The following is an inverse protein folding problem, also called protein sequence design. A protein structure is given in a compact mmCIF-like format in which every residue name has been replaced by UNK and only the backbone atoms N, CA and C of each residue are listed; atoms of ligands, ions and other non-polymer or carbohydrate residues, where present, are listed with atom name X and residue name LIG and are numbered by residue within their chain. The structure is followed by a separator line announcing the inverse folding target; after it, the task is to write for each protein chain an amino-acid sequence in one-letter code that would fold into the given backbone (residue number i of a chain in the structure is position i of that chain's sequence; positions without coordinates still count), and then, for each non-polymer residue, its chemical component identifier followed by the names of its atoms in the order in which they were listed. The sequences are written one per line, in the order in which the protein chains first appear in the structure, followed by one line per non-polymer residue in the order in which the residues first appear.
data_IF_435006532171
#
_entry.id   IF_435006532171
#
_cell.length_a   1.000
_cell.length_b   1.000
_cell.length_c   1.000
_cell.angle_alpha   90.00
_cell.angle_beta   90.00
_cell.angle_gamma   90.00
#
_symmetry.space_group_name_H-M   'P 1'
#
loop_
_entity.id
_entity.type
_entity.pdbx_description
1 polymer ?
#
# COMPACT_ATOMS: atom_id res chain seq x y z
N UNK A 1 -1.00 32.25 -16.57
CA UNK A 1 -1.37 33.08 -15.58
C UNK A 1 -1.23 32.50 -14.01
N UNK A 2 -1.15 33.11 -13.21
CA UNK A 2 -0.72 32.76 -11.65
C UNK A 2 -1.90 32.77 -10.83
N UNK A 3 -2.19 32.11 -9.93
CA UNK A 3 -3.47 32.43 -8.88
C UNK A 3 -2.91 33.29 -8.29
N UNK A 4 -1.59 34.16 -7.57
CA UNK A 4 -1.39 34.89 -7.26
C UNK A 4 -1.53 36.74 -7.80
N UNK A 5 -1.81 36.58 -8.55
CA UNK A 5 -2.08 37.73 -10.13
C UNK A 5 -3.90 38.03 -9.88
N UNK A 6 -4.51 36.44 -10.09
CA UNK A 6 -5.48 36.60 -9.52
C UNK A 6 -6.59 36.71 -8.37
N UNK A 7 -5.75 36.55 -7.19
CA UNK A 7 -5.93 36.96 -5.36
C UNK A 7 -5.92 38.33 -5.71
N UNK A 8 -4.74 39.04 -6.58
CA UNK A 8 -4.67 40.13 -6.31
C UNK A 8 -5.17 41.21 -7.06
N UNK A 9 -5.34 41.09 -8.20
CA UNK A 9 -6.64 41.41 -9.48
C UNK A 9 -8.15 41.43 -8.24
N UNK A 10 -8.92 40.17 -7.76
CA UNK A 10 -9.65 40.33 -6.88
C UNK A 10 -9.62 41.14 -5.86
N UNK A 11 -8.66 41.49 -5.14
CA UNK A 11 -8.13 42.78 -3.89
C UNK A 11 -8.28 44.29 -4.44
N UNK A 12 -7.55 44.25 -5.64
CA UNK A 12 -7.84 45.55 -6.28
C UNK A 12 -9.40 46.04 -6.63
N UNK A 13 -10.20 44.73 -7.35
CA UNK A 13 -11.18 44.92 -7.38
C UNK A 13 -12.19 45.57 -6.50
N UNK A 14 -12.42 45.02 -5.78
CA UNK A 14 -12.99 44.87 -4.10
C UNK A 14 -12.51 46.12 -3.61
N UNK A 15 -11.40 46.43 -3.47
CA UNK A 15 -11.37 48.28 -3.16
C UNK A 15 -11.15 49.45 -3.41
N UNK A 16 -11.04 48.68 -4.91
CA UNK A 16 -10.76 49.90 -5.87
C UNK A 16 -9.91 51.18 -5.09
N UNK A 17 -8.87 50.64 -5.10
CA UNK A 17 -7.46 51.06 -5.23
C UNK A 17 -6.17 50.17 -5.09
N UNK A 18 -5.19 50.55 -5.83
CA UNK A 18 -4.15 49.58 -5.37
C UNK A 18 -3.13 49.54 -4.69
N UNK A 19 -3.39 50.82 -3.56
CA UNK A 19 -3.07 51.00 -2.53
C UNK A 19 -3.31 50.31 -1.23
N UNK A 20 -4.55 50.56 -1.27
CA UNK A 20 -5.27 49.44 -0.18
C UNK A 20 -5.21 47.78 -0.46
N UNK A 21 -5.01 47.71 -1.80
CA UNK A 21 -5.22 46.54 -2.03
C UNK A 21 -3.71 45.73 -1.57
N UNK A 22 -2.42 46.39 -1.62
CA UNK A 22 -1.22 46.33 -1.16
C UNK A 22 -1.03 46.14 -0.12
N UNK A 23 -1.75 47.10 1.12
CA UNK A 23 -1.46 47.09 2.20
C UNK A 23 -2.07 45.91 2.65
N UNK A 24 -2.98 45.20 2.37
CA UNK A 24 -4.12 44.26 2.87
C UNK A 24 -3.27 42.93 2.03
N UNK A 25 -2.45 42.79 1.22
CA UNK A 25 -1.96 41.85 0.78
C UNK A 25 -0.16 41.52 1.39
N UNK A 26 -0.31 42.77 2.38
CA UNK A 26 1.29 42.71 2.36
C UNK A 26 2.27 43.23 1.26
N UNK A 27 1.88 43.78 0.44
CA UNK A 27 2.53 43.83 -0.89
C UNK A 27 3.28 45.23 -0.67
N UNK A 28 4.30 45.97 -1.89
CA UNK A 28 4.58 47.37 -2.00
C UNK A 28 3.16 47.72 -3.47
N UNK A 29 3.05 48.99 -3.48
CA UNK A 29 1.90 49.39 -4.42
C UNK A 29 2.53 48.71 -6.09
N UNK A 30 3.85 49.24 -5.64
CA UNK A 30 4.84 48.84 -7.29
C UNK A 30 4.49 47.21 -7.35
N UNK A 31 4.62 46.24 -6.91
CA UNK A 31 4.23 45.17 -7.02
C UNK A 31 3.15 44.57 -7.55
N UNK A 32 1.83 45.46 -7.03
CA UNK A 32 0.54 45.02 -6.62
C UNK A 32 0.38 45.43 -8.87
N UNK A 33 0.40 46.80 -8.72
CA UNK A 33 0.80 47.21 -10.39
C UNK A 33 1.35 46.32 -11.46
N UNK A 34 2.34 45.87 -10.58
CA UNK A 34 3.18 44.36 -12.21
C UNK A 34 2.67 43.48 -12.35
N UNK A 35 1.96 42.80 -10.70
CA UNK A 35 0.94 41.72 -11.04
C UNK A 35 -0.31 41.85 -11.97
N UNK A 36 -1.32 43.10 -11.62
CA UNK A 36 -2.32 43.44 -12.61
C UNK A 36 -1.44 43.61 -14.42
N UNK A 37 -0.77 44.48 -14.38
CA UNK A 37 -0.24 44.40 -15.53
C UNK A 37 0.41 42.98 -16.05
N UNK A 38 1.09 42.64 -15.67
CA UNK A 38 1.23 41.01 -16.22
C UNK A 38 0.31 40.25 -16.25
N UNK A 39 -1.05 40.31 -15.85
CA UNK A 39 -2.28 39.57 -16.02
C UNK A 39 -3.25 40.19 -16.97
N UNK A 40 -3.00 42.18 -17.42
CA UNK A 40 -3.52 42.35 -18.27
C UNK A 40 -2.86 41.97 -19.85
N UNK A 41 -1.31 42.02 -19.79
CA UNK A 41 -0.22 41.49 -20.98
C UNK A 41 -0.65 40.26 -21.25
N UNK A 42 -0.96 39.03 -20.47
CA UNK A 42 -1.03 37.62 -20.63
C UNK A 42 -2.27 37.82 -21.10
N UNK A 43 -3.74 37.87 -20.88
CA UNK A 43 -5.00 38.25 -21.17
C UNK A 43 -5.71 39.30 -22.23
N UNK A 44 -4.52 40.01 -22.89
CA UNK A 44 -4.73 41.16 -24.14
C UNK A 44 -5.69 42.10 -23.90
N UNK A 45 -6.12 42.48 -22.74
CA UNK A 45 -6.93 43.31 -22.51
C UNK A 45 -6.97 43.82 -21.13
N UNK A 46 -7.19 45.44 -21.32
CA UNK A 46 -7.36 45.99 -20.27
C UNK A 46 -8.42 45.40 -18.92
N UNK A 47 -8.43 45.10 -17.66
CA UNK A 47 -8.67 44.62 -17.01
C UNK A 47 -9.80 46.08 -15.83
N UNK A 48 -8.99 47.37 -15.89
CA UNK A 48 -9.12 48.48 -15.00
C UNK A 48 -9.15 49.45 -15.77
N UNK A 49 -9.80 50.65 -15.78
CA UNK A 49 -10.20 52.38 -15.92
C UNK A 49 -9.23 52.31 -15.04
N UNK A 50 -8.62 53.37 -15.45
CA UNK A 50 -8.22 55.05 -14.80
C UNK A 50 -8.52 56.28 -14.79
N UNK A 51 -9.75 56.90 -14.67
CA UNK A 51 -10.33 58.12 -15.04
C UNK A 51 -10.36 58.76 -14.08
N UNK A 52 -9.57 59.93 -13.76
CA UNK A 52 -9.83 60.87 -12.57
C UNK A 52 -9.64 60.56 -11.53
N UNK A 53 -8.68 59.97 -11.44
CA UNK A 53 -8.12 58.55 -10.21
C UNK A 53 -8.96 58.25 -9.72
N UNK A 54 -9.80 58.03 -10.36
CA UNK A 54 -10.99 56.29 -9.95
C UNK A 54 -10.71 55.30 -10.82
N UNK A 55 -10.84 54.47 -9.96
CA UNK A 55 -10.36 52.93 -10.71
C UNK A 55 -11.60 51.95 -10.53
N UNK A 56 -12.27 51.68 -11.77
CA UNK A 56 -13.33 51.18 -11.60
C UNK A 56 -12.63 49.73 -13.17
N UNK A 57 -13.82 48.21 -13.00
CA UNK A 57 -13.64 47.52 -13.85
C UNK A 57 -14.29 48.05 -15.10
N UNK A 58 -13.28 47.27 -15.86
CA UNK A 58 -13.69 47.27 -17.08
C UNK A 58 -14.91 45.98 -17.90
N UNK A 59 -15.47 45.88 -18.43
CA UNK A 59 -16.30 44.69 -19.23
C UNK A 59 -15.49 43.17 -19.10
N UNK A 60 -14.54 43.44 -19.44
CA UNK A 60 -13.45 42.34 -19.25
C UNK A 60 -13.29 42.34 -17.76
N UNK A 61 -13.10 43.19 -17.28
CA UNK A 61 -12.23 43.01 -15.69
C UNK A 61 -13.28 42.23 -14.79
N UNK A 62 -14.68 42.84 -15.15
CA UNK A 62 -15.90 42.14 -14.79
C UNK A 62 -16.34 41.06 -15.00
N UNK A 63 -16.01 40.01 -16.18
CA UNK A 63 -16.16 38.75 -16.65
C UNK A 63 -14.96 38.03 -16.06
N UNK A 64 -13.56 38.83 -15.92
CA UNK A 64 -12.81 37.77 -15.51
C UNK A 64 -12.77 37.63 -13.68
N UNK A 65 -13.72 38.55 -12.64
CA UNK A 65 -14.21 38.69 -11.92
C UNK A 65 -14.61 37.73 -10.99
N UNK A 66 -15.23 37.11 -12.05
CA UNK A 66 -16.52 36.22 -11.86
C UNK A 66 -15.87 34.79 -11.65
N UNK A 67 -14.80 34.33 -12.71
CA UNK A 67 -14.49 33.43 -12.54
C UNK A 67 -12.88 33.84 -11.96
N UNK A 68 -12.67 34.60 -11.34
CA UNK A 68 -11.00 34.67 -10.45
C UNK A 68 -11.86 34.41 -8.80
N UNK A 69 -13.02 34.68 -8.72
CA UNK A 69 -13.43 34.09 -7.73
C UNK A 69 -14.00 32.45 -7.25
N UNK A 70 -14.25 32.16 -8.34
CA UNK A 70 -14.42 30.82 -8.80
C UNK A 70 -13.46 30.09 -8.47
N UNK A 71 -12.02 30.38 -8.84
CA UNK A 71 -10.89 29.97 -9.00
C UNK A 71 -9.82 29.97 -7.08
N UNK A 72 -10.76 31.38 -6.79
CA UNK A 72 -10.60 31.52 -5.39
C UNK A 72 -10.56 30.51 -4.15
N UNK A 73 -12.39 30.43 -4.37
CA UNK A 73 -13.08 29.04 -3.69
C UNK A 73 -12.84 28.02 -3.83
N UNK A 74 -12.11 27.54 -5.21
CA UNK A 74 -11.72 26.16 -5.20
C UNK A 74 -10.50 25.90 -4.91
N UNK A 75 -9.66 27.16 -4.53
CA UNK A 75 -8.62 26.98 -4.16
C UNK A 75 -8.81 26.62 -2.49
N UNK A 76 -9.67 27.82 -2.24
CA UNK A 76 -9.67 27.44 -0.33
C UNK A 76 -10.21 26.15 0.01
N UNK A 77 -11.32 25.85 -0.76
CA UNK A 77 -12.01 24.44 -0.52
C UNK A 77 -11.03 23.53 -0.71
N UNK A 78 -9.82 23.22 -1.60
CA UNK A 78 -8.82 22.48 -1.64
C UNK A 78 -8.21 22.45 -0.48
N UNK A 79 -7.93 23.56 -0.31
CA UNK A 79 -6.82 23.70 1.16
C UNK A 79 -7.44 23.25 2.31
N UNK A 80 -8.95 23.62 2.68
CA UNK A 80 -9.46 23.49 3.82
C UNK A 80 -9.51 22.02 3.80
N UNK A 81 -10.15 20.97 2.71
CA UNK A 81 -9.77 19.42 1.94
C UNK A 81 -8.52 18.77 2.87
N UNK A 82 -7.31 19.51 2.14
CA UNK A 82 -6.00 19.02 2.71
C UNK A 82 -5.91 19.45 3.89
N UNK A 83 -6.49 20.12 4.65
CA UNK A 83 -6.16 20.46 5.60
C UNK A 83 -7.21 19.71 6.95
N UNK A 84 -8.24 19.05 6.49
CA UNK A 84 -9.23 18.29 7.24
C UNK A 84 -8.33 17.11 8.14
N UNK A 85 -9.05 17.43 9.43
CA UNK A 85 -8.79 16.17 10.02
C UNK A 85 -9.23 14.59 9.92
N UNK A 86 -9.95 14.47 8.98
CA UNK A 86 -10.56 13.21 8.58
C UNK A 86 -9.49 12.75 7.60
N UNK A 87 -9.04 11.51 8.35
CA UNK A 87 -8.24 10.16 7.77
C UNK A 87 -8.62 9.42 6.70
N UNK A 88 -8.09 10.10 5.55
CA UNK A 88 -8.42 9.96 4.23
C UNK A 88 -7.53 9.48 3.27
N UNK A 89 -7.79 8.36 2.14
CA UNK A 89 -6.82 8.16 1.39
C UNK A 89 -7.05 6.56 0.66
N UNK A 90 -6.15 6.77 -0.16
CA UNK A 90 -6.17 5.50 -0.97
C UNK A 90 -4.48 4.41 -0.67
N UNK A 91 -4.42 3.32 -0.59
CA UNK A 91 -3.04 2.66 0.18
C UNK A 91 -3.19 1.23 -0.49
N UNK A 92 -2.32 0.72 -1.87
CA UNK A 92 -2.05 -0.21 -2.73
C UNK A 92 -0.82 -0.91 -2.12
N UNK A 93 -1.44 -2.14 -1.32
CA UNK A 93 -0.54 -3.22 -0.64
C UNK A 93 -0.48 -4.32 -2.03
N UNK A 94 1.04 -4.78 -1.79
CA UNK A 94 1.32 -5.83 -2.43
C UNK A 94 1.72 -7.26 -1.69
N UNK A 95 0.86 -7.73 -1.86
CA UNK A 95 1.11 -9.49 -0.60
C UNK A 95 0.91 -10.44 -1.33
N UNK A 96 1.83 -11.49 -0.46
CA UNK A 96 1.54 -13.29 -0.65
C UNK A 96 -0.27 -13.46 -0.81
N UNK A 97 -0.59 -14.14 -1.23
CA UNK A 97 -2.49 -14.91 -1.60
C UNK A 97 -2.07 -15.23 -0.24
N UNK A 98 -1.33 -15.85 0.48
CA UNK A 98 -2.23 -16.52 2.14
C UNK A 98 -1.58 -15.43 3.02
N UNK A 99 -1.52 -14.21 3.28
CA UNK A 99 -1.36 -13.29 3.81
C UNK A 99 -2.55 -12.22 3.48
N UNK A 100 -3.17 -12.14 2.12
CA UNK A 100 -4.00 -11.31 2.06
C UNK A 100 -5.40 -11.99 2.32
N UNK A 101 -5.36 -13.38 2.19
CA UNK A 101 -6.16 -14.33 2.60
C UNK A 101 -6.56 -13.80 4.29
N UNK A 102 -5.66 -14.49 4.84
CA UNK A 102 -5.70 -14.07 6.16
C UNK A 102 -6.12 -12.59 6.82
N UNK A 103 -5.50 -11.49 5.98
CA UNK A 103 -6.16 -10.12 6.54
C UNK A 103 -7.45 -9.91 6.18
N UNK A 104 -7.89 -10.50 5.09
CA UNK A 104 -9.21 -10.22 4.76
C UNK A 104 -10.39 -11.03 5.55
N UNK A 105 -10.08 -12.17 6.21
CA UNK A 105 -10.51 -13.06 7.02
C UNK A 105 -10.51 -11.83 8.63
N UNK A 106 -9.47 -12.04 8.98
CA UNK A 106 -9.37 -11.55 10.30
C UNK A 106 -9.06 -9.81 10.20
N UNK A 107 -8.81 -9.23 9.79
CA UNK A 107 -8.65 -7.99 10.16
C UNK A 107 -9.33 -6.50 9.46
N UNK A 108 -9.88 -7.12 7.91
CA UNK A 108 -10.39 -5.82 6.73
C UNK A 108 -11.72 -5.45 7.61
N UNK A 109 -12.14 -6.16 7.91
CA UNK A 109 -14.05 -5.51 8.65
C UNK A 109 -13.91 -4.44 9.60
N UNK A 110 -12.75 -4.81 10.50
CA UNK A 110 -12.54 -4.09 11.45
C UNK A 110 -11.84 -2.47 11.33
N UNK A 111 -10.62 -2.60 10.19
CA UNK A 111 -10.38 -1.85 9.85
C UNK A 111 -10.94 -0.55 9.32
N UNK A 112 -12.28 -1.55 8.24
CA UNK A 112 -13.34 -0.40 7.28
C UNK A 112 -13.88 0.11 8.48
N UNK A 113 -14.71 -0.51 9.38
CA UNK A 113 -15.43 0.57 10.41
C UNK A 113 -14.57 1.55 10.97
N UNK A 114 -13.35 1.16 11.18
CA UNK A 114 -12.72 2.31 11.97
C UNK A 114 -12.26 3.54 11.26
N UNK A 115 -11.57 3.02 9.95
CA UNK A 115 -11.09 3.88 8.63
C UNK A 115 -12.09 3.90 7.53
N UNK A 116 -12.82 4.25 7.11
CA UNK A 116 -14.06 3.92 6.59
C UNK A 116 -13.97 5.04 5.13
N UNK A 117 -13.34 6.08 5.79
CA UNK A 117 -12.67 6.72 4.29
C UNK A 117 -11.60 6.66 3.63
N UNK A 118 -10.77 5.22 4.14
CA UNK A 118 -9.61 4.66 3.65
C UNK A 118 -9.81 3.66 2.56
N UNK A 119 -9.22 3.69 1.67
CA UNK A 119 -9.62 2.77 0.03
C UNK A 119 -8.17 2.03 -0.14
N UNK A 120 -8.59 0.48 -0.05
CA UNK A 120 -7.44 -0.22 -0.09
C UNK A 120 -7.62 -0.71 -1.14
N UNK A 121 -6.18 -1.08 -1.83
CA UNK A 121 -5.85 -1.88 -3.11
C UNK A 121 -5.03 -3.11 -2.63
N UNK A 122 -5.54 -4.34 -3.22
CA UNK A 122 -4.51 -5.56 -2.63
C UNK A 122 -4.55 -6.01 -4.00
N UNK A 123 -3.06 -6.28 -4.27
CA UNK A 123 -2.54 -7.21 -5.58
C UNK A 123 -1.56 -8.11 -5.04
N UNK A 124 -1.16 -9.33 -5.43
CA UNK A 124 -0.77 -10.48 -5.01
C UNK A 124 0.11 -10.52 -6.43
N UNK A 125 1.56 -11.15 -6.05
CA UNK A 125 2.29 -11.52 -6.95
C UNK A 125 3.74 -11.95 -6.28
N UNK A 126 4.65 -12.60 -7.17
CA UNK A 126 5.77 -13.59 -6.66
C UNK A 126 6.91 -12.64 -6.26
N UNK A 127 7.46 -13.00 -4.85
CA UNK A 127 8.61 -11.96 -4.35
C UNK A 127 9.47 -11.25 -5.01
N UNK A 128 9.89 -11.58 -6.10
CA UNK A 128 10.78 -10.40 -7.09
C UNK A 128 9.96 -9.31 -7.85
N UNK A 129 8.84 -9.97 -8.05
CA UNK A 129 7.52 -8.74 -8.49
C UNK A 129 7.14 -8.04 -7.63
N UNK A 130 6.78 -8.50 -6.47
CA UNK A 130 6.81 -7.46 -4.82
C UNK A 130 7.83 -6.36 -5.17
N UNK A 131 8.71 -6.39 -5.08
CA UNK A 131 10.07 -6.14 -4.90
C UNK A 131 10.06 -4.81 -6.12
N UNK A 132 10.18 -5.52 -6.90
CA UNK A 132 9.82 -4.51 -8.49
C UNK A 132 8.95 -3.31 -8.44
N UNK A 133 7.85 -3.50 -7.93
CA UNK A 133 6.47 -2.86 -7.86
C UNK A 133 6.84 -1.68 -6.91
N UNK A 134 7.19 -2.25 -5.67
CA UNK A 134 7.68 -1.31 -4.49
C UNK A 134 8.36 -0.36 -5.31
N UNK A 135 9.85 -0.91 -5.60
CA UNK A 135 11.08 0.03 -5.87
C UNK A 135 10.58 1.06 -7.23
N UNK A 136 9.10 0.47 -7.93
CA UNK A 136 8.56 1.57 -9.34
C UNK A 136 7.86 2.34 -8.43
N UNK A 137 7.61 2.45 -6.90
CA UNK A 137 6.26 3.36 -6.42
C UNK A 137 5.11 2.94 -7.15
N UNK A 138 4.59 1.57 -7.56
CA UNK A 138 3.62 1.04 -7.75
C UNK A 138 2.65 0.94 -6.56
N UNK A 139 3.07 0.14 -5.68
CA UNK A 139 2.27 0.10 -4.40
C UNK A 139 2.66 0.96 -3.18
N UNK A 140 2.09 1.05 -2.15
CA UNK A 140 3.21 1.65 -1.01
C UNK A 140 3.39 1.27 0.10
N UNK A 141 2.73 -0.31 0.15
CA UNK A 141 3.30 -0.83 1.18
C UNK A 141 3.23 -2.62 0.53
N UNK A 142 4.19 -3.42 1.51
CA UNK A 142 4.52 -4.76 0.92
C UNK A 142 4.49 -5.47 2.32
N UNK A 143 3.65 -6.42 2.07
CA UNK A 143 3.92 -7.85 2.94
C UNK A 143 5.03 -8.69 2.49
N UNK A 144 5.56 -8.92 3.36
CA UNK A 144 6.49 -10.45 2.64
C UNK A 144 6.28 -11.79 3.74
N UNK A 145 5.99 -13.11 2.96
CA UNK A 145 6.39 -14.10 3.71
C UNK A 145 7.38 -15.22 2.79
N UNK A 146 8.53 -14.69 3.46
CA UNK A 146 9.87 -14.88 2.73
C UNK A 146 10.82 -15.03 4.00
N UNK A 147 12.41 -16.00 3.46
CA UNK A 147 13.87 -15.30 4.03
C UNK A 147 13.58 -13.98 4.57
N UNK A 148 14.13 -13.33 5.67
CA UNK A 148 14.27 -12.34 6.34
C UNK A 148 15.13 -11.17 5.25
N UNK A 149 14.07 -10.32 4.96
CA UNK A 149 14.84 -9.08 4.23
C UNK A 149 15.52 -7.91 4.61
N UNK A 150 17.38 -8.04 4.68
CA UNK A 150 18.41 -7.33 5.01
C UNK A 150 18.67 -6.23 3.79
N UNK A 151 17.28 -5.15 3.11
CA UNK A 151 17.78 -4.28 2.24
C UNK A 151 17.74 -2.80 2.72
N UNK A 152 18.86 -2.19 2.48
CA UNK A 152 18.90 -0.51 3.13
C UNK A 152 18.17 0.42 2.52
N UNK A 153 17.38 -0.37 1.87
CA UNK A 153 16.17 1.00 1.15
C UNK A 153 14.85 0.42 1.38
N UNK A 154 14.73 -0.09 2.32
CA UNK A 154 13.25 -0.68 2.71
C UNK A 154 13.64 -0.37 4.24
N UNK A 155 12.41 0.00 4.88
CA UNK A 155 11.80 0.12 6.51
C UNK A 155 10.88 -1.24 6.51
N UNK A 156 11.19 -1.74 7.72
CA UNK A 156 10.65 -2.64 8.17
C UNK A 156 9.82 -2.17 9.51
N UNK A 157 8.09 -2.10 9.01
CA UNK A 157 7.78 -1.48 10.22
C UNK A 157 7.34 -2.86 11.66
N UNK A 158 7.43 -4.01 11.12
CA UNK A 158 7.03 -4.77 12.04
C UNK A 158 7.69 -6.00 10.95
N UNK A 159 7.84 -7.19 11.90
CA UNK A 159 8.18 -8.50 11.48
C UNK A 159 8.18 -9.59 12.23
N UNK A 160 7.65 -10.61 12.29
CA UNK A 160 7.66 -11.90 13.38
C UNK A 160 7.93 -13.27 12.30
N UNK A 161 8.63 -14.09 12.99
CA UNK A 161 8.84 -15.50 12.33
C UNK A 161 7.52 -16.13 12.30
N UNK A 162 7.48 -16.95 11.14
CA UNK A 162 6.59 -18.01 10.83
C UNK A 162 6.63 -19.57 10.92
N UNK A 163 6.14 -20.05 11.83
CA UNK A 163 6.17 -21.56 11.42
C UNK A 163 5.23 -21.99 10.48
N UNK A 164 6.46 -23.01 9.71
CA UNK A 164 5.87 -23.75 8.52
C UNK A 164 6.34 -25.43 9.01
N UNK A 165 5.15 -26.40 8.61
CA UNK A 165 5.18 -27.30 8.49
C UNK A 165 4.96 -28.14 7.48
N UNK A 166 5.51 -29.49 6.93
CA UNK A 166 4.87 -30.24 5.94
C UNK A 166 3.66 -30.94 6.26
N UNK A 167 2.45 -30.77 5.47
CA UNK A 167 1.17 -31.34 6.28
C UNK A 167 0.48 -32.60 5.46
N UNK A 168 -0.33 -32.79 5.42
CA UNK A 168 -0.96 -34.40 4.47
C UNK A 168 -1.63 -34.49 5.46
N UNK A 169 -3.09 -35.71 4.86
CA UNK A 169 -4.02 -35.98 5.09
C UNK A 169 -3.92 -36.48 6.80
N UNK A 170 -4.96 -36.92 7.54
CA UNK A 170 -5.11 -37.12 9.29
C UNK A 170 -5.26 -38.75 9.01
N UNK A 171 -5.59 -39.36 7.66
CA UNK A 171 -5.01 -40.71 7.90
C UNK A 171 -3.81 -41.52 7.08
N UNK A 172 -2.84 -40.37 6.84
CA UNK A 172 -1.70 -40.33 6.21
C UNK A 172 -1.21 -41.74 7.23
N UNK A 173 0.02 -42.72 6.30
CA UNK A 173 0.41 -43.89 6.69
C UNK A 173 2.01 -43.22 7.25
N UNK A 174 2.39 -41.58 7.57
CA UNK A 174 3.50 -41.25 7.86
C UNK A 174 3.04 -40.90 9.36
N UNK A 175 1.60 -40.67 9.92
CA UNK A 175 1.29 -39.98 10.84
C UNK A 175 1.60 -40.50 12.30
N UNK A 176 2.66 -39.88 13.44
CA UNK A 176 3.09 -40.24 14.80
C UNK A 176 4.34 -40.72 14.27
N UNK A 177 4.45 -40.95 12.89
CA UNK A 177 6.33 -41.43 12.44
C UNK A 177 7.53 -40.15 13.07
N UNK A 178 8.31 -40.36 13.42
CA UNK A 178 9.65 -39.25 13.33
C UNK A 178 10.45 -39.37 11.75
N UNK A 179 10.26 -38.09 10.89
CA UNK A 179 10.71 -38.52 9.38
C UNK A 179 12.22 -37.93 9.48
N UNK A 180 12.58 -37.89 8.73
CA UNK A 180 13.60 -37.48 7.99
C UNK A 180 13.40 -36.66 7.19
N UNK A 181 13.95 -35.23 5.96
CA UNK A 181 13.68 -34.83 4.99
C UNK A 181 13.70 -36.08 4.01
N UNK A 182 14.68 -37.00 3.42
CA UNK A 182 14.75 -38.65 3.12
C UNK A 182 13.56 -39.19 3.15
N UNK A 183 12.86 -39.40 3.85
CA UNK A 183 11.54 -40.01 4.19
C UNK A 183 10.71 -39.83 3.00
N UNK A 184 10.43 -38.18 2.73
CA UNK A 184 9.31 -37.65 2.47
C UNK A 184 9.60 -36.79 0.60
N UNK A 185 11.22 -36.79 0.68
CA UNK A 185 11.60 -35.91 -0.82
C UNK A 185 11.36 -36.28 -1.98
N UNK A 186 10.67 -38.17 -2.13
CA UNK A 186 10.35 -39.02 -3.18
C UNK A 186 9.08 -38.80 -3.64
N UNK A 187 8.11 -38.49 -2.19
CA UNK A 187 6.92 -38.41 -2.27
C UNK A 187 6.08 -37.64 -3.30
N UNK A 188 4.73 -37.99 -3.88
CA UNK A 188 3.97 -36.25 -4.15
C UNK A 188 3.69 -35.51 -3.69
N UNK A 189 4.03 -34.34 -3.90
CA UNK A 189 4.03 -33.00 -3.41
C UNK A 189 2.75 -32.29 -3.89
N UNK A 190 2.31 -31.13 -3.39
CA UNK A 190 1.19 -30.31 -4.24
C UNK A 190 1.80 -29.09 -3.51
N UNK A 191 2.38 -28.19 -4.09
CA UNK A 191 3.12 -26.83 -3.22
C UNK A 191 2.81 -25.74 -4.03
N UNK A 192 2.58 -24.69 -4.00
CA UNK A 192 2.55 -23.33 -4.08
C UNK A 192 3.82 -23.60 -5.58
N UNK A 193 3.21 -22.36 -6.53
CA UNK A 193 4.15 -22.02 -8.03
C UNK A 193 5.88 -21.68 -7.33
N UNK A 194 6.84 -22.03 -7.62
CA UNK A 194 7.85 -21.53 -8.15
C UNK A 194 8.14 -19.87 -7.95
N UNK A 195 8.90 -19.47 -7.28
CA UNK A 195 9.21 -18.29 -6.64
C UNK A 195 8.10 -17.66 -5.82
N UNK A 196 7.39 -17.99 -5.41
CA UNK A 196 6.50 -17.67 -3.95
C UNK A 196 7.33 -17.77 -3.11
N UNK A 197 7.59 -16.73 -2.15
CA UNK A 197 8.51 -16.64 -0.98
C UNK A 197 8.57 -18.04 -0.38
N UNK A 198 7.85 -18.21 0.56
CA UNK A 198 8.43 -19.59 1.17
C UNK A 198 8.31 -20.65 -0.08
N UNK A 199 7.70 -21.18 -0.76
CA UNK A 199 8.15 -22.30 -1.79
C UNK A 199 9.70 -21.71 -2.11
N UNK A 200 9.88 -20.55 -2.43
CA UNK A 200 11.43 -20.51 -3.25
C UNK A 200 12.49 -20.90 -1.87
N UNK A 201 11.99 -20.04 -0.84
CA UNK A 201 12.99 -20.60 1.11
C UNK A 201 13.11 -22.22 0.78
N UNK A 202 12.07 -23.33 0.74
CA UNK A 202 12.29 -24.56 0.13
C UNK A 202 12.83 -25.00 -0.60
N UNK A 203 12.92 -24.58 -1.28
CA UNK A 203 13.31 -25.43 -2.58
C UNK A 203 14.92 -24.47 -2.65
N UNK A 204 15.41 -23.37 -1.44
CA UNK A 204 16.82 -22.70 -1.44
C UNK A 204 17.35 -23.84 -0.70
N UNK A 205 16.57 -24.25 0.55
CA UNK A 205 17.31 -25.07 1.63
C UNK A 205 17.31 -26.31 1.19
N UNK A 206 16.23 -27.12 0.22
CA UNK A 206 16.43 -28.59 -0.70
C UNK A 206 18.00 -28.09 -1.31
N UNK A 207 17.87 -27.16 -2.25
CA UNK A 207 18.74 -27.87 -3.46
C UNK A 207 20.38 -27.60 -1.98
N UNK A 208 20.42 -26.95 -1.19
CA UNK A 208 22.16 -26.53 -0.94
C UNK A 208 22.07 -28.12 0.11
N UNK A 209 21.07 -29.08 0.15
CA UNK A 209 21.31 -30.13 1.10
C UNK A 209 21.55 -31.22 -0.69
N UNK A 210 21.65 -30.86 -1.43
CA UNK A 210 21.51 -31.69 -3.12
C UNK A 210 19.89 -32.57 -3.66
N UNK A 211 19.00 -31.67 -2.79
CA UNK A 211 17.47 -32.50 -2.91
C UNK A 211 16.68 -31.43 -3.65
N UNK A 212 15.90 -32.07 -4.29
CA UNK A 212 14.41 -31.45 -5.03
C UNK A 212 13.54 -31.86 -4.90
N UNK A 213 12.62 -31.71 -4.89
CA UNK A 213 10.50 -31.75 -4.81
C UNK A 213 10.57 -31.95 -6.10
N UNK A 214 9.67 -32.90 -6.63
CA UNK A 214 9.36 -32.69 -7.98
C UNK A 214 7.48 -32.70 -7.78
N UNK A 215 6.72 -31.53 -7.23
CA UNK A 215 5.53 -31.64 -7.49
C UNK A 215 4.73 -31.93 -8.15
N UNK A 216 3.55 -32.74 -7.80
CA UNK A 216 2.51 -33.53 -8.76
C UNK A 216 1.40 -32.45 -9.45
N UNK A 217 1.14 -31.68 -8.20
CA UNK A 217 0.54 -30.43 -8.68
C UNK A 217 1.23 -29.29 -7.69
N UNK A 218 1.10 -27.90 -8.91
CA UNK A 218 1.14 -26.30 -8.56
C UNK A 218 0.11 -25.74 -8.19
N UNK A 219 -0.17 -25.13 -7.24
CA UNK A 219 -1.47 -23.97 -7.11
C UNK A 219 -0.45 -22.68 -6.62
N UNK A 220 -1.16 -21.71 -6.87
CA UNK A 220 -0.96 -20.32 -6.57
C UNK A 220 -1.81 -20.25 -5.50
N UNK A 221 -2.75 -20.58 -4.85
CA UNK A 221 -3.64 -20.57 -3.63
C UNK A 221 -3.54 -21.30 -2.92
N UNK A 222 -2.77 -20.81 -1.69
CA UNK A 222 -2.83 -22.25 -0.29
C UNK A 222 -3.62 -22.30 0.26
N UNK A 223 -5.33 -21.91 0.21
CA UNK A 223 -5.99 -22.54 0.64
C UNK A 223 -6.98 -23.92 0.20
N UNK A 224 -6.74 -23.64 -1.39
CA UNK A 224 -6.85 -24.64 -2.46
C UNK A 224 -6.01 -25.92 -2.16
N UNK A 225 -4.52 -26.01 -2.09
CA UNK A 225 -3.51 -26.72 -1.05
C UNK A 225 -4.20 -27.28 -0.46
N UNK A 226 -4.80 -27.31 1.55
CA UNK A 226 -5.19 -28.28 2.22
C UNK A 226 -6.45 -28.32 1.80
N UNK A 227 -7.52 -28.06 0.98
CA UNK A 227 -8.52 -28.63 0.49
C UNK A 227 -7.80 -30.24 -0.46
N UNK A 228 -7.29 -29.85 -1.29
CA UNK A 228 -7.02 -31.25 -2.16
C UNK A 228 -6.18 -31.91 -1.25
N UNK A 229 -5.41 -31.60 -0.33
CA UNK A 229 -4.38 -32.63 0.85
C UNK A 229 -5.31 -33.29 1.72
N UNK A 230 -6.29 -32.69 1.65
CA UNK A 230 -7.68 -33.57 2.75
C UNK A 230 -8.23 -34.75 2.10
N UNK A 231 -8.05 -35.11 0.28
CA UNK A 231 -8.00 -36.76 0.23
C UNK A 231 -7.13 -36.92 -0.58
N UNK A 232 -5.79 -36.37 -0.18
CA UNK A 232 -4.58 -36.87 -1.08
C UNK A 232 -3.81 -37.49 -0.42
N UNK A 233 -2.77 -38.78 -0.67
CA UNK A 233 -1.57 -38.83 0.33
C UNK A 233 -0.48 -38.23 -0.34
N UNK A 234 -0.71 -36.90 -1.00
CA UNK A 234 0.51 -35.91 -1.19
C UNK A 234 0.61 -35.26 -0.03
N UNK A 235 1.86 -34.45 0.36
CA UNK A 235 2.22 -33.40 1.15
C UNK A 235 2.62 -32.09 0.33
N UNK A 236 1.84 -31.28 1.63
CA UNK A 236 1.89 -29.85 1.21
C UNK A 236 3.26 -29.25 2.26
N UNK A 237 3.84 -28.45 1.75
CA UNK A 237 4.73 -27.70 2.78
C UNK A 237 4.05 -25.98 2.63
N UNK A 238 3.13 -25.67 4.26
CA UNK A 238 2.59 -24.46 4.00
C UNK A 238 2.73 -23.75 5.84
N UNK A 239 2.86 -22.54 5.68
CA UNK A 239 2.61 -21.81 7.21
C UNK A 239 1.52 -22.15 7.74
N UNK A 240 1.55 -21.95 9.19
CA UNK A 240 0.70 -23.00 10.32
C UNK A 240 -0.46 -22.39 9.91
N UNK A 241 -0.88 -21.04 10.00
CA UNK A 241 -1.88 -19.94 9.97
C UNK A 241 -2.99 -20.12 8.71
N UNK A 242 -2.01 -20.69 7.88
CA UNK A 242 -3.05 -21.53 6.54
C UNK A 242 -3.33 -22.65 7.01
N UNK A 243 -2.84 -23.75 7.45
CA UNK A 243 -3.19 -24.95 7.85
C UNK A 243 -3.53 -25.37 8.96
N UNK A 244 -2.99 -24.64 9.96
CA UNK A 244 -3.66 -24.89 11.45
C UNK A 244 -5.41 -24.84 11.69
N UNK A 245 -6.33 -24.56 11.32
CA UNK A 245 -7.86 -24.64 11.38
C UNK A 245 -7.93 -26.02 11.08
N UNK A 246 -7.00 -26.60 9.83
CA UNK A 246 -8.09 -27.66 9.40
C UNK A 246 -7.20 -29.04 9.98
N UNK A 247 -6.11 -28.34 10.33
CA UNK A 247 -5.00 -30.13 11.68
C UNK A 247 -6.06 -29.56 12.61
N UNK A 248 -6.46 -28.19 13.62
CA UNK A 248 -7.64 -28.63 14.72
C UNK A 248 -8.91 -29.31 14.26
N UNK A 249 -9.43 -29.16 12.84
CA UNK A 249 -10.27 -30.39 12.69
C UNK A 249 -10.42 -31.48 12.56
N UNK A 250 -9.00 -31.99 12.42
CA UNK A 250 -8.84 -33.51 12.48
C UNK A 250 -8.77 -33.78 10.93
N UNK A 251 -9.16 -32.89 10.27
CA UNK A 251 -8.54 -33.19 9.06
C UNK A 251 -7.18 -33.87 8.17
N UNK A 252 -5.98 -32.47 8.35
CA UNK A 252 -4.75 -32.54 8.20
C UNK A 252 -3.97 -32.57 9.37
N UNK A 253 -3.00 -33.35 9.01
CA UNK A 253 -1.92 -33.28 10.13
C UNK A 253 -0.56 -32.47 9.89
N UNK A 254 0.50 -32.00 10.60
CA UNK A 254 1.61 -31.92 10.74
C UNK A 254 3.00 -33.26 10.67
N UNK A 255 3.26 -33.14 9.94
CA UNK A 255 4.70 -34.19 9.73
C UNK A 255 5.85 -33.90 10.99
N UNK A 256 6.17 -34.74 11.71
CA UNK A 256 7.10 -34.54 12.26
C UNK A 256 8.83 -34.35 11.53
N UNK A 257 8.87 -34.12 10.59
CA UNK A 257 10.47 -33.64 9.73
C UNK A 257 12.06 -33.40 10.87
N UNK A 258 12.59 -34.16 11.58
CA UNK A 258 12.97 -33.21 12.56
C UNK A 258 14.66 -32.69 12.31
N UNK A 259 14.85 -33.35 11.10
CA UNK A 259 16.41 -32.80 10.40
C UNK A 259 16.03 -31.46 9.38
N UNK A 260 14.80 -31.30 9.41
CA UNK A 260 14.96 -30.00 7.86
C UNK A 260 13.89 -29.03 8.76
N UNK A 261 14.31 -27.62 8.36
CA UNK A 261 13.55 -26.68 9.07
C UNK A 261 14.09 -25.30 8.25
N UNK A 262 12.76 -24.57 7.74
CA UNK A 262 13.07 -23.36 7.04
C UNK A 262 12.40 -22.50 7.86
N UNK A 263 13.07 -21.20 7.69
CA UNK A 263 12.93 -20.28 8.64
C UNK A 263 12.05 -19.03 7.50
N UNK A 264 11.56 -18.76 8.11
CA UNK A 264 9.97 -17.96 7.31
C UNK A 264 9.88 -16.76 7.94
N UNK A 265 10.05 -15.21 7.28
CA UNK A 265 9.70 -14.48 8.14
C UNK A 265 7.61 -14.18 7.55
N UNK A 266 7.79 -13.04 8.22
CA UNK A 266 6.40 -12.24 8.14
C UNK A 266 6.44 -10.92 7.99
N UNK A 267 7.30 -10.16 7.15
CA UNK A 267 7.57 -8.59 7.17
C UNK A 267 6.52 -7.66 6.84
N UNK A 268 6.15 -6.57 7.26
CA UNK A 268 5.37 -5.37 7.39
C UNK A 268 6.48 -3.80 6.60
N UNK A 269 6.53 -3.89 5.40
CA UNK A 269 7.71 -2.93 4.86
C UNK A 269 6.77 -1.94 3.95
N UNK A 270 7.71 -1.33 3.55
CA UNK A 270 7.82 0.40 2.62
C UNK A 270 9.08 0.80 2.20
N UNK A 271 9.37 1.22 1.01
CA UNK A 271 10.39 2.08 0.60
C UNK A 271 11.08 3.33 1.52
N UNK A 272 11.85 3.38 1.94
CA UNK A 272 12.62 3.98 2.63
C UNK A 272 12.24 5.93 2.54
N UNK A 273 12.20 6.10 1.24
CA UNK A 273 12.10 7.58 0.20
C UNK A 273 10.12 7.14 0.42
N UNK A 274 9.52 6.64 1.06
CA UNK A 274 8.26 6.49 0.61
C UNK A 274 7.96 7.59 1.27
N UNK A 275 6.79 8.58 1.15
CA UNK A 275 6.18 9.76 1.77
C UNK A 275 5.12 8.89 2.55
N UNK A 276 4.76 9.22 4.16
CA UNK A 276 4.03 8.15 4.63
C UNK A 276 2.94 9.21 4.78
N UNK A 277 1.64 9.54 4.00
CA UNK A 277 0.17 9.70 4.22
C UNK A 277 -0.26 9.49 5.68
N UNK A 278 -1.17 10.44 6.39
CA UNK A 278 -1.51 9.65 7.45
C UNK A 278 -2.76 8.31 7.52
N UNK A 279 -3.25 8.50 6.25
CA UNK A 279 -3.80 6.88 6.01
C UNK A 279 -2.96 5.78 6.29
N UNK A 280 -1.64 5.90 5.20
CA UNK A 280 -0.75 4.94 5.25
C UNK A 280 -0.08 4.80 7.07
N UNK A 281 0.13 5.80 7.73
CA UNK A 281 0.29 5.78 9.00
C UNK A 281 -0.44 4.74 10.18
N UNK A 282 -1.65 4.87 9.67
CA UNK A 282 -3.22 4.53 10.47
C UNK A 282 -3.12 3.10 10.05
N UNK A 283 -2.47 2.54 8.64
CA UNK A 283 -2.90 1.37 8.31
C UNK A 283 -1.32 0.50 9.18
N UNK A 284 -0.49 1.12 8.93
CA UNK A 284 0.53 0.52 9.52
C UNK A 284 0.83 0.29 10.80
N UNK A 285 0.19 1.41 12.10
CA UNK A 285 -0.15 1.34 12.87
C UNK A 285 -1.13 0.05 12.95
N UNK A 286 -2.51 -0.18 12.81
CA UNK A 286 -3.04 -1.16 12.71
C UNK A 286 -2.98 -2.19 12.51
N UNK A 287 -2.25 -2.49 11.28
CA UNK A 287 -1.90 -3.92 11.00
C UNK A 287 -0.30 -4.45 11.79
N UNK A 288 0.53 -3.73 12.43
CA UNK A 288 1.37 -3.75 13.18
C UNK A 288 0.58 -4.66 14.81
N UNK A 289 -0.34 -4.13 15.27
CA UNK A 289 -1.26 -4.28 16.30
C UNK A 289 -2.19 -5.61 16.18
N UNK A 290 -2.82 -5.50 14.67
CA UNK A 290 -3.84 -6.70 14.40
C UNK A 290 -2.91 -8.12 13.84
N UNK A 291 -2.41 -8.10 12.80
CA UNK A 291 -1.85 -9.04 11.66
C UNK A 291 -0.79 -9.45 12.25
N UNK A 292 -0.09 -9.30 13.59
CA UNK A 292 1.49 -9.70 14.00
C UNK A 292 0.80 -10.29 15.11
N UNK A 293 1.73 -11.40 15.53
CA UNK A 293 1.37 -11.88 17.46
C UNK A 293 2.34 -10.87 17.80
N UNK A 294 1.88 -10.70 19.18
CA UNK A 294 3.04 -9.96 20.24
C UNK A 294 4.00 -10.89 20.92
#
# INVERSE_FOLDING_TARGET
MEIRNLITFIHVAELNSFTKAATQLGYSQSTVSFQIKALEEELECLLFERINHTITLTTKGKELLEYAQKVRTLTEEFKQDFNDTDIKGHIHIVTPDSVCESMMMNNYKDFYKQYPKISLKFSTADTDDMFRILNHNEADIMFTLDSHVYQKDYIIAKEEPIGTHFVTNASSVLKDKKLSIMDIVDKPFILTEKGMGYRRVLDEKLAKLSLEVHPVLEISRPDLITHVLENSDAIGFLPDFVSEKKVKEGKLIYLDVTDFKVDIWKQLIYHKNKWLSSAMIEFIEYMKENEFTN
#
